data_IF_998142612553
#
_entry.id   IF_998142612553
#
_cell.length_a   1.000
_cell.length_b   1.000
_cell.length_c   1.000
_cell.angle_alpha   90.00
_cell.angle_beta   90.00
_cell.angle_gamma   90.00
#
_symmetry.space_group_name_H-M   'P 1'
#
loop_
_entity.id
_entity.type
_entity.pdbx_description
1 polymer ?
#
# COMPACT_ATOMS: atom_id res chain seq x y z
N UNK A 1 7.74 19.78 10.87
CA UNK A 1 6.04 19.72 10.02
C UNK A 1 6.15 18.26 10.62
N UNK A 2 5.04 17.88 11.33
CA UNK A 2 4.50 17.08 11.79
C UNK A 2 4.08 16.64 10.86
N UNK A 3 4.07 14.48 10.53
CA UNK A 3 4.24 13.80 9.68
C UNK A 3 2.63 13.44 9.65
N UNK A 4 1.79 13.92 8.71
CA UNK A 4 0.28 13.44 9.08
C UNK A 4 -0.22 12.28 8.30
N UNK A 5 -0.47 11.43 9.09
CA UNK A 5 -0.75 10.47 8.27
C UNK A 5 -2.41 10.62 7.42
N UNK A 6 -2.02 10.49 6.26
CA UNK A 6 -3.68 10.80 5.66
C UNK A 6 -4.25 10.12 4.99
N UNK A 7 -4.08 8.58 5.61
CA UNK A 7 -4.44 7.54 4.54
C UNK A 7 -4.13 6.18 4.95
N UNK A 8 -5.14 5.06 5.78
CA UNK A 8 -4.85 3.64 6.25
C UNK A 8 -5.81 2.99 5.83
N UNK A 9 -5.48 1.68 5.29
CA UNK A 9 -6.02 0.50 4.30
C UNK A 9 -5.84 -0.77 5.19
N UNK A 10 -6.62 -1.92 5.78
CA UNK A 10 -6.13 -2.90 6.49
C UNK A 10 -6.83 -4.06 5.77
N UNK A 11 -6.47 -4.97 4.70
CA UNK A 11 -7.45 -5.73 4.37
C UNK A 11 -6.60 -7.23 4.78
N UNK A 12 -8.13 -8.28 4.93
CA UNK A 12 -7.47 -9.68 5.12
C UNK A 12 -6.89 -10.13 4.08
N UNK A 13 -6.33 -11.12 3.69
CA UNK A 13 -6.10 -11.66 1.95
C UNK A 13 -6.47 -12.92 1.85
N UNK A 14 -6.43 -13.63 3.01
CA UNK A 14 -6.44 -14.77 3.23
C UNK A 14 -5.75 -16.16 4.45
N UNK A 15 -5.87 -17.01 4.38
CA UNK A 15 -5.20 -18.03 4.79
C UNK A 15 -4.20 -18.85 3.52
N UNK A 16 -3.07 -18.62 3.59
CA UNK A 16 -2.18 -19.36 2.52
C UNK A 16 -1.78 -20.28 2.90
N UNK A 17 -1.89 -22.26 2.67
CA UNK A 17 -1.23 -23.16 3.19
C UNK A 17 -0.37 -23.13 2.51
N UNK A 18 1.08 -23.86 2.78
CA UNK A 18 2.76 -24.00 2.01
C UNK A 18 2.27 -24.40 0.45
N UNK A 19 2.50 -24.20 -0.59
CA UNK A 19 2.76 -24.60 -1.97
C UNK A 19 3.66 -24.38 -2.77
N UNK A 20 4.26 -24.82 -3.70
CA UNK A 20 5.04 -24.41 -4.84
C UNK A 20 4.58 -23.36 -5.37
N UNK A 21 3.29 -23.09 -5.72
CA UNK A 21 2.91 -22.48 -6.33
C UNK A 21 2.95 -21.13 -6.12
N UNK A 22 2.66 -20.02 -6.64
CA UNK A 22 2.68 -18.30 -6.23
C UNK A 22 1.01 -18.02 -5.89
N UNK A 23 0.85 -17.73 -4.65
CA UNK A 23 -0.53 -17.08 -4.66
C UNK A 23 -0.37 -15.85 -5.21
N UNK A 24 -1.60 -15.41 -6.25
CA UNK A 24 -1.80 -13.97 -6.75
C UNK A 24 -2.99 -13.12 -5.81
N UNK A 25 -2.62 -12.13 -5.90
CA UNK A 25 -3.75 -11.36 -4.85
C UNK A 25 -3.67 -10.09 -5.39
N UNK A 26 -4.84 -9.55 -6.25
CA UNK A 26 -5.69 -8.56 -6.91
C UNK A 26 -6.19 -7.09 -5.30
N UNK A 27 -5.66 -6.01 -5.25
CA UNK A 27 -6.57 -5.58 -4.06
C UNK A 27 -7.63 -4.43 -4.85
N UNK A 28 -8.91 -4.39 -4.48
CA UNK A 28 -9.76 -3.52 -5.34
C UNK A 28 -9.33 -2.27 -5.83
N UNK A 29 -10.18 -1.48 -6.37
CA UNK A 29 -10.00 -0.64 -7.27
C UNK A 29 -9.77 0.65 -5.84
N UNK A 30 -8.71 1.31 -6.01
CA UNK A 30 -9.01 2.99 -5.59
C UNK A 30 -8.71 4.00 -6.22
N UNK A 31 -9.75 5.21 -5.99
CA UNK A 31 -9.83 6.29 -6.55
C UNK A 31 -8.77 7.49 -5.51
N UNK A 32 -8.04 7.84 -6.20
CA UNK A 32 -6.65 8.70 -5.55
C UNK A 32 -7.55 10.41 -5.74
N UNK A 33 -7.67 10.76 -4.66
CA UNK A 33 -8.12 12.58 -4.43
C UNK A 33 -7.28 13.10 -5.81
N UNK A 34 -7.40 14.04 -7.06
CA UNK A 34 -7.01 14.46 -7.96
C UNK A 34 -7.18 16.24 -7.60
N UNK A 35 -6.11 16.78 -7.76
CA UNK A 35 -5.82 17.85 -7.15
C UNK A 35 -4.75 18.77 -7.76
N UNK A 36 -4.21 19.79 -7.47
CA UNK A 36 -3.02 20.61 -7.81
C UNK A 36 -1.93 20.13 -6.55
N UNK A 37 -2.75 20.89 -5.66
CA UNK A 37 -2.49 20.57 -4.04
C UNK A 37 -1.79 18.85 -3.67
N UNK A 38 -2.53 17.98 -4.34
CA UNK A 38 -2.04 16.28 -4.27
C UNK A 38 -0.95 16.00 -4.85
N UNK A 39 0.43 16.98 -5.60
CA UNK A 39 1.17 16.30 -6.38
C UNK A 39 2.38 16.71 -5.68
N UNK A 40 2.31 16.14 -4.14
CA UNK A 40 3.50 16.42 -2.98
C UNK A 40 4.09 14.78 -3.16
N UNK A 41 5.39 14.90 -2.65
CA UNK A 41 5.49 13.02 -2.15
C UNK A 41 5.02 12.57 -1.23
N UNK A 42 4.49 11.89 -1.09
CA UNK A 42 3.91 10.79 -0.15
C UNK A 42 4.80 10.00 0.42
N UNK A 43 4.97 9.47 1.79
CA UNK A 43 5.77 8.14 1.82
C UNK A 43 4.22 7.23 2.37
N UNK A 44 4.12 6.13 2.00
CA UNK A 44 4.02 4.50 1.60
C UNK A 44 4.27 4.39 2.93
N UNK A 45 3.68 3.35 3.39
CA UNK A 45 4.02 2.17 4.62
C UNK A 45 2.94 0.90 4.62
N UNK A 46 3.54 -0.35 3.99
CA UNK A 46 2.86 -1.40 3.39
C UNK A 46 3.66 -2.44 4.80
N UNK A 47 2.54 -3.15 5.49
CA UNK A 47 3.12 -4.45 6.53
C UNK A 47 1.87 -5.21 5.74
N UNK A 48 2.73 -6.37 5.87
CA UNK A 48 2.13 -7.80 6.32
C UNK A 48 1.96 -8.32 7.15
N UNK A 49 1.13 -9.31 7.78
CA UNK A 49 0.91 -9.66 8.77
C UNK A 49 -0.14 -10.43 8.67
N UNK A 50 -0.18 -11.62 10.25
CA UNK A 50 -0.72 -12.79 10.43
C UNK A 50 -1.36 -12.34 11.38
N UNK A 51 -2.55 -13.12 11.64
CA UNK A 51 -3.28 -13.13 12.92
C UNK A 51 -3.01 -13.59 14.08
N UNK A 52 -1.51 -14.19 13.96
CA UNK A 52 -0.68 -14.39 14.92
C UNK A 52 0.31 -13.25 15.43
N UNK A 53 0.27 -11.94 15.11
CA UNK A 53 0.89 -10.95 15.06
C UNK A 53 2.46 -10.86 14.42
N UNK A 54 2.82 -11.78 13.70
CA UNK A 54 4.05 -11.96 13.04
C UNK A 54 3.93 -10.99 11.89
N UNK A 55 4.99 -10.41 11.61
CA UNK A 55 5.38 -9.12 10.94
C UNK A 55 6.09 -10.32 9.93
N UNK A 56 5.61 -10.18 8.51
CA UNK A 56 6.25 -11.07 7.58
C UNK A 56 6.75 -10.28 6.70
N UNK A 57 6.72 -9.21 6.48
CA UNK A 57 7.20 -7.83 5.56
C UNK A 57 6.76 -6.15 6.19
N UNK A 58 7.84 -5.43 6.02
CA UNK A 58 7.55 -4.26 6.32
C UNK A 58 8.39 -3.44 5.45
N UNK A 59 7.82 -2.82 4.50
CA UNK A 59 8.16 -1.94 3.33
C UNK A 59 7.78 -0.57 3.38
N UNK A 60 8.45 0.42 3.68
CA UNK A 60 8.50 1.23 3.49
C UNK A 60 9.11 2.41 2.13
N UNK A 61 7.91 2.83 1.08
CA UNK A 61 8.34 3.65 0.09
C UNK A 61 8.18 4.82 0.08
N UNK A 62 8.69 5.38 -0.73
CA UNK A 62 8.02 7.17 -1.36
C UNK A 62 7.53 7.24 -2.49
N UNK A 63 6.27 7.71 -3.10
CA UNK A 63 5.74 7.83 -4.45
C UNK A 63 5.28 9.25 -4.79
N UNK A 64 4.94 9.74 -5.74
CA UNK A 64 4.68 11.25 -6.06
C UNK A 64 3.62 10.88 -7.20
N UNK A 65 2.16 12.00 -6.73
CA UNK A 65 1.16 11.97 -7.86
C UNK A 65 1.49 12.68 -9.02
N UNK A 66 1.30 12.28 -10.17
CA UNK A 66 2.17 12.70 -11.07
C UNK A 66 0.28 13.16 -12.13
N UNK A 67 0.34 14.13 -12.88
CA UNK A 67 -0.62 14.37 -13.65
C UNK A 67 -1.04 13.57 -14.64
N UNK A 68 0.25 13.56 -15.64
CA UNK A 68 0.79 12.83 -16.36
C UNK A 68 1.63 12.00 -16.57
N UNK A 69 1.68 10.74 -16.05
CA UNK A 69 3.07 9.45 -16.54
C UNK A 69 4.21 10.31 -17.55
N UNK A 70 4.82 9.50 -16.98
CA UNK A 70 5.96 9.38 -18.22
C UNK A 70 6.01 8.65 -18.86
N UNK A 71 6.25 8.43 -20.28
CA UNK A 71 6.89 7.23 -21.16
C UNK A 71 7.45 6.42 -20.92
#
# INVERSE_FOLDING_TARGET
MKKKKVNETVQMIGSFPPKKEIFEFTSPYEEVLTGEANTKPYKGIAQFSDDDGRILLDLNYTFQLVKEWKD
#
